data_IF_822215489490
#
_entry.id   IF_822215489490
#
_cell.length_a   1.000
_cell.length_b   1.000
_cell.length_c   1.000
_cell.angle_alpha   90.00
_cell.angle_beta   90.00
_cell.angle_gamma   90.00
#
_symmetry.space_group_name_H-M   'P 1'
#
loop_
_entity.id
_entity.type
_entity.pdbx_description
1 polymer ?
#
# COMPACT_ATOMS: atom_id res chain seq x y z
N UNK A 1 14.48 9.08 3.11
CA UNK A 1 13.67 8.39 2.16
C UNK A 1 13.01 7.32 2.68
N UNK A 2 11.24 7.36 3.02
CA UNK A 2 10.78 6.52 3.36
C UNK A 2 9.47 5.91 2.90
N UNK A 3 9.51 4.47 3.11
CA UNK A 3 8.32 3.76 2.48
C UNK A 3 7.32 3.40 3.43
N UNK A 4 5.93 4.08 3.03
CA UNK A 4 4.61 3.40 3.96
C UNK A 4 4.03 3.47 3.10
N UNK A 5 3.26 2.03 4.00
CA UNK A 5 2.39 1.44 3.42
C UNK A 5 0.90 1.95 4.24
N UNK A 6 -0.22 2.28 3.91
CA UNK A 6 -1.04 2.90 5.12
C UNK A 6 -2.88 2.36 4.69
N UNK A 7 -3.04 1.25 5.59
CA UNK A 7 -4.41 0.69 5.05
C UNK A 7 -5.26 0.80 5.91
N UNK A 8 -6.46 1.79 5.54
CA UNK A 8 -7.66 1.39 6.73
C UNK A 8 -8.24 0.15 6.42
N UNK A 9 -7.92 -0.46 7.97
CA UNK A 9 -8.48 -1.42 7.96
C UNK A 9 -9.99 -1.79 8.13
N UNK A 10 -10.57 -0.72 8.67
CA UNK A 10 -12.48 -0.30 8.44
C UNK A 10 -12.82 -0.27 6.94
N UNK A 11 -12.25 -0.02 5.94
CA UNK A 11 -12.18 0.12 4.64
C UNK A 11 -12.31 -1.73 3.69
N UNK A 12 -11.71 -2.31 4.48
CA UNK A 12 -11.14 -3.93 4.16
C UNK A 12 -12.10 -4.82 4.38
N UNK A 13 -12.83 -5.48 3.30
CA UNK A 13 -13.83 -6.43 2.85
C UNK A 13 -13.40 -7.45 3.58
N UNK A 14 -14.30 -8.15 4.39
CA UNK A 14 -13.81 -9.76 5.17
C UNK A 14 -12.93 -9.67 5.94
N UNK A 15 -11.79 -10.72 6.03
CA UNK A 15 -11.24 -10.84 6.89
C UNK A 15 -9.98 -10.09 7.28
N UNK A 16 -9.21 -8.66 7.91
CA UNK A 16 -8.36 -8.14 7.45
C UNK A 16 -6.58 -8.90 7.59
N UNK A 17 -6.42 -9.78 8.18
CA UNK A 17 -5.53 -10.14 8.24
C UNK A 17 -4.84 -10.94 6.84
N UNK A 18 -6.41 -11.69 6.30
CA UNK A 18 -6.21 -12.57 4.57
C UNK A 18 -6.14 -11.30 3.53
N UNK A 19 -6.85 -10.28 3.78
CA UNK A 19 -7.04 -9.51 2.41
C UNK A 19 -5.86 -8.27 2.83
N UNK A 20 -4.90 -7.89 3.95
CA UNK A 20 -4.34 -7.24 3.88
C UNK A 20 -3.01 -7.97 3.50
N UNK A 21 -2.75 -9.62 4.24
CA UNK A 21 -1.88 -10.11 3.36
C UNK A 21 -1.75 -10.08 1.88
N UNK A 22 -3.01 -10.44 1.45
CA UNK A 22 -3.05 -10.59 -0.31
C UNK A 22 -2.83 -9.24 -0.84
N UNK A 23 -2.93 -7.91 -0.35
CA UNK A 23 -2.76 -6.49 -0.67
C UNK A 23 -1.14 -6.90 -0.43
N UNK A 24 -0.13 -6.75 0.22
CA UNK A 24 0.91 -6.99 1.26
C UNK A 24 2.22 -8.04 -0.14
N UNK A 25 1.33 -9.37 -0.26
CA UNK A 25 1.99 -10.13 -1.11
C UNK A 25 1.95 -9.35 -2.68
N UNK A 26 0.95 -8.75 -3.34
CA UNK A 26 1.24 -8.44 -4.45
C UNK A 26 1.70 -7.07 -4.93
N UNK A 27 1.47 -6.36 -4.17
CA UNK A 27 2.46 -4.98 -3.96
C UNK A 27 3.75 -5.22 -3.80
N UNK A 28 4.52 -6.08 -2.95
CA UNK A 28 5.63 -6.22 -2.80
C UNK A 28 6.55 -6.94 -3.91
N UNK A 29 5.27 -7.95 -4.61
CA UNK A 29 5.91 -8.47 -5.84
C UNK A 29 6.10 -7.20 -6.99
N UNK A 30 5.23 -6.47 -6.90
CA UNK A 30 5.41 -5.15 -7.83
C UNK A 30 6.02 -3.90 -7.94
N UNK A 31 6.74 -4.17 -6.49
CA UNK A 31 7.67 -3.33 -6.28
C UNK A 31 9.07 -3.65 -7.17
N UNK A 32 9.91 -4.26 -7.69
CA UNK A 32 10.41 -4.69 -8.66
C UNK A 32 10.29 -3.96 -10.40
N UNK A 33 9.70 -3.67 -10.26
CA UNK A 33 8.87 -2.65 -11.84
C UNK A 33 8.71 -1.11 -11.11
N UNK A 34 8.82 -0.69 -10.26
CA UNK A 34 8.38 0.72 -9.87
C UNK A 34 9.70 1.22 -9.37
N UNK A 35 9.65 2.58 -10.23
CA UNK A 35 10.71 3.78 -9.86
C UNK A 35 10.12 4.46 -8.36
N UNK A 36 10.50 3.91 -7.10
CA UNK A 36 10.56 4.26 -6.08
C UNK A 36 11.37 5.92 -5.35
N UNK A 37 10.57 6.72 -6.02
CA UNK A 37 11.09 8.22 -6.34
C UNK A 37 10.70 9.14 -4.81
N UNK A 38 10.53 10.34 -4.44
CA UNK A 38 10.06 11.19 -3.15
C UNK A 38 8.84 11.58 -4.17
N UNK A 39 7.91 11.39 -3.51
CA UNK A 39 6.50 11.47 -3.93
C UNK A 39 5.89 10.83 -4.70
N UNK A 40 6.61 9.91 -5.13
CA UNK A 40 5.40 8.08 -5.43
C UNK A 40 5.03 7.61 -4.53
N UNK A 41 3.32 7.81 -4.99
CA UNK A 41 2.11 7.24 -4.33
C UNK A 41 1.38 6.56 -5.34
N UNK A 42 0.47 5.38 -4.76
CA UNK A 42 -0.22 4.21 -5.83
C UNK A 42 -1.03 3.81 -4.58
N UNK A 43 -2.77 3.99 -5.15
CA UNK A 43 -3.77 3.45 -4.33
C UNK A 43 -3.48 1.96 -4.20
N UNK A 44 -3.93 1.53 -2.44
CA UNK A 44 -4.01 0.13 -2.65
C UNK A 44 -5.33 -0.27 -2.82
N UNK A 45 -5.74 -1.31 -3.18
CA UNK A 45 -6.89 -1.65 -3.69
C UNK A 45 -7.46 -3.29 -2.89
N UNK A 46 -8.52 -3.33 -2.39
CA UNK A 46 -8.57 -4.69 -1.96
C UNK A 46 -8.95 -5.83 -3.17
N UNK A 47 -9.09 -6.96 -2.86
CA UNK A 47 -10.34 -7.87 -3.45
C UNK A 47 -11.35 -7.92 -4.48
N UNK A 48 -11.81 -6.48 -4.35
CA UNK A 48 -13.23 -6.04 -4.64
C UNK A 48 -12.95 -4.66 -5.96
N UNK A 49 -11.24 -4.37 -5.85
CA UNK A 49 -11.12 -2.81 -6.65
C UNK A 49 -11.63 -1.74 -6.28
N UNK A 50 -11.54 -1.89 -4.42
CA UNK A 50 -12.07 -0.61 -3.57
C UNK A 50 -10.79 -0.79 -3.00
N UNK A 51 -10.51 1.21 -3.21
CA UNK A 51 -9.58 1.89 -2.84
C UNK A 51 -9.59 1.54 -0.73
N UNK A 52 -8.80 0.92 0.06
CA UNK A 52 -8.31 1.09 0.75
C UNK A 52 -7.34 1.41 1.84
N UNK A 53 -6.18 2.59 0.89
CA UNK A 53 -5.19 2.95 1.15
C UNK A 53 -4.11 3.22 0.81
N UNK A 54 -3.08 3.54 0.58
CA UNK A 54 -1.88 3.97 -0.14
C UNK A 54 -0.32 3.42 0.15
N UNK A 55 0.80 3.32 -0.76
CA UNK A 55 1.55 3.41 -0.76
C UNK A 55 2.20 4.41 -1.17
N UNK A 56 3.06 5.11 -0.35
CA UNK A 56 3.99 6.22 -0.75
C UNK A 56 5.33 6.87 -0.07
N UNK A 57 6.20 6.61 -0.96
CA UNK A 57 7.61 7.13 -0.72
C UNK A 57 7.91 8.44 -0.13
N UNK A 58 7.75 8.66 0.96
CA UNK A 58 7.86 10.06 1.34
C UNK A 58 9.65 10.36 1.64
N UNK A 59 10.01 11.85 1.49
CA UNK A 59 11.30 12.15 2.63
C UNK A 59 11.15 11.64 4.23
N UNK A 60 12.49 11.32 4.27
CA UNK A 60 12.95 10.89 5.98
C UNK A 60 12.37 11.87 6.81
N UNK A 61 12.21 13.40 6.87
CA UNK A 61 11.86 14.31 7.48
C UNK A 61 10.49 14.13 7.80
N UNK A 62 9.81 13.92 7.04
CA UNK A 62 8.31 13.72 7.58
C UNK A 62 7.90 12.91 9.17
N UNK A 63 8.97 13.48 10.11
CA UNK A 63 8.11 13.00 11.84
C UNK A 63 6.76 12.85 11.68
#
# INVERSE_FOLDING_TARGET
>A
MRFVIDIDLDAVTGSPEEEVGRILRYWAGALKQMQLGAGTELELMDSTYTPVGHLRVTDAAAG
#
